data_IF_388942674136
#
_entry.id   IF_388942674136
#
_cell.length_a   1.000
_cell.length_b   1.000
_cell.length_c   1.000
_cell.angle_alpha   90.00
_cell.angle_beta   90.00
_cell.angle_gamma   90.00
#
_symmetry.space_group_name_H-M   'P 1'
#
loop_
_entity.id
_entity.type
_entity.pdbx_description
1 polymer ?
#
# COMPACT_ATOMS: atom_id res chain seq x y z
N UNK A 1 1.50 -2.71 26.91
CA UNK A 1 0.48 -2.36 26.73
C UNK A 1 0.37 -1.01 28.18
N UNK A 2 -0.03 -2.07 28.63
CA UNK A 2 -0.27 -1.41 30.60
C UNK A 2 1.11 -0.65 30.94
N UNK A 3 2.06 -0.78 30.59
CA UNK A 3 3.01 0.34 30.51
C UNK A 3 2.50 1.65 30.21
N UNK A 4 1.96 1.44 29.06
CA UNK A 4 1.89 2.68 28.38
C UNK A 4 0.62 3.49 28.99
N UNK A 5 -0.51 2.68 28.99
CA UNK A 5 -1.77 3.26 29.92
C UNK A 5 -1.31 3.90 30.96
N UNK A 6 -0.07 3.27 32.03
CA UNK A 6 -0.05 3.78 33.18
C UNK A 6 0.92 4.81 33.15
N UNK A 7 1.78 5.16 31.88
CA UNK A 7 2.63 6.52 31.57
C UNK A 7 1.35 7.28 30.96
N UNK A 8 0.77 7.43 30.22
CA UNK A 8 -0.73 7.93 29.67
C UNK A 8 -1.25 8.70 31.09
N UNK A 9 -1.44 8.13 32.13
CA UNK A 9 -2.63 8.60 33.37
C UNK A 9 -1.71 9.08 34.64
N UNK A 10 0.07 8.93 34.48
CA UNK A 10 0.53 9.40 35.08
C UNK A 10 0.66 10.95 34.83
N UNK A 11 0.19 10.94 33.49
CA UNK A 11 0.71 12.51 32.77
C UNK A 11 1.93 12.60 31.72
N UNK A 12 2.69 11.28 31.69
CA UNK A 12 3.62 11.27 30.97
C UNK A 12 3.84 11.67 29.56
N UNK A 13 3.06 11.17 29.13
CA UNK A 13 2.79 10.82 27.82
C UNK A 13 0.64 11.55 27.54
N UNK A 14 0.41 12.31 26.58
CA UNK A 14 -0.98 12.91 26.21
C UNK A 14 -1.59 12.06 25.43
N UNK A 15 -1.01 11.21 24.55
CA UNK A 15 -1.76 10.55 23.30
C UNK A 15 -0.76 8.98 23.16
N UNK A 16 -1.77 7.50 23.25
CA UNK A 16 -1.50 6.51 22.88
C UNK A 16 -1.74 6.35 21.37
N UNK A 17 -0.55 6.65 20.52
CA UNK A 17 -0.79 6.66 19.34
C UNK A 17 -0.19 5.67 18.56
N UNK A 18 -0.78 3.91 19.03
CA UNK A 18 0.07 2.93 18.20
C UNK A 18 -1.67 2.31 18.56
N UNK A 19 -1.47 0.89 17.45
CA UNK A 19 -2.84 0.24 17.17
C UNK A 19 -3.68 -0.14 18.18
N UNK A 20 -4.67 0.04 18.88
CA UNK A 20 -4.86 -0.28 20.65
C UNK A 20 -6.60 -0.78 19.77
N UNK A 21 -6.68 -1.65 20.79
CA UNK A 21 -8.10 -2.54 20.34
C UNK A 21 -9.13 -1.69 21.61
N UNK A 22 -10.25 -1.15 21.18
CA UNK A 22 -11.22 -0.55 21.97
C UNK A 22 -11.94 -2.05 22.61
N UNK A 23 -11.30 -2.16 24.15
CA UNK A 23 -12.61 -3.16 24.87
C UNK A 23 -12.80 -2.49 26.14
N UNK A 24 -14.42 -2.69 26.01
CA UNK A 24 -15.05 -2.48 27.85
C UNK A 24 -14.04 -2.10 28.83
N UNK A 25 -12.97 -3.44 29.09
CA UNK A 25 -12.20 -3.10 29.91
C UNK A 25 -10.70 -1.82 29.80
N UNK A 26 -10.88 -1.74 28.44
CA UNK A 26 -9.93 -0.77 28.32
C UNK A 26 -11.10 0.72 28.54
N UNK A 27 -11.71 1.00 28.27
CA UNK A 27 -12.65 2.33 28.14
C UNK A 27 -12.92 2.17 29.49
N UNK A 28 -12.58 1.71 31.02
CA UNK A 28 -12.62 1.93 32.06
C UNK A 28 -11.29 2.59 32.99
N UNK A 29 -10.42 2.60 31.86
CA UNK A 29 -8.92 3.26 32.36
C UNK A 29 -8.55 4.49 30.95
N UNK A 30 -9.04 4.24 29.88
CA UNK A 30 -8.92 5.57 28.49
C UNK A 30 -9.99 6.08 27.90
N UNK A 31 -9.72 6.62 27.37
CA UNK A 31 -10.79 7.48 26.65
C UNK A 31 -10.61 7.34 24.55
N UNK A 32 -11.14 6.51 24.45
CA UNK A 32 -10.70 6.68 22.88
C UNK A 32 -10.94 7.29 22.05
N UNK A 33 -9.92 7.80 20.77
CA UNK A 33 -10.12 8.48 19.54
C UNK A 33 -11.78 7.60 18.77
N UNK A 34 -12.25 7.93 18.14
CA UNK A 34 -13.14 7.64 16.89
C UNK A 34 -11.74 6.30 16.22
N UNK A 35 -12.86 5.43 15.95
CA UNK A 35 -11.76 4.52 15.48
C UNK A 35 -10.77 4.59 13.97
N UNK A 36 -9.57 3.99 13.80
CA UNK A 36 -9.13 4.14 12.63
C UNK A 36 -9.15 3.09 11.21
N UNK A 37 -9.52 2.31 11.68
CA UNK A 37 -10.18 1.26 11.18
C UNK A 37 -10.41 0.01 12.10
N UNK A 38 -10.61 -1.44 11.12
CA UNK A 38 -11.27 -2.91 11.74
C UNK A 38 -9.75 -3.67 11.71
N UNK A 39 -9.63 -4.09 12.60
CA UNK A 39 -8.59 -5.46 12.91
C UNK A 39 -9.13 -6.97 13.56
N UNK A 40 -8.35 -7.70 13.24
CA UNK A 40 -8.59 -8.84 14.12
C UNK A 40 -7.36 -9.15 14.96
N UNK A 41 -7.60 -9.85 15.75
CA UNK A 41 -7.11 -11.67 16.31
C UNK A 41 -6.88 -12.42 15.38
N UNK A 42 -5.39 -12.91 15.29
CA UNK A 42 -5.22 -14.05 14.13
C UNK A 42 -4.05 -15.03 14.86
N UNK A 43 -4.07 -15.95 14.54
CA UNK A 43 -3.36 -16.72 15.31
C UNK A 43 -1.86 -16.65 13.38
N UNK A 44 -0.75 -16.57 14.38
CA UNK A 44 0.65 -17.02 13.93
C UNK A 44 1.10 -17.95 13.95
N UNK A 45 1.04 -18.90 12.72
CA UNK A 45 1.73 -20.01 12.92
C UNK A 45 2.45 -20.10 11.88
N UNK A 46 3.68 -21.21 11.95
CA UNK A 46 4.68 -21.47 10.78
C UNK A 46 4.22 -22.49 10.03
N UNK A 47 4.34 -21.79 8.50
CA UNK A 47 3.90 -23.03 7.42
C UNK A 47 4.92 -24.15 7.37
N UNK A 48 4.02 -25.24 6.77
CA UNK A 48 4.99 -26.78 6.86
C UNK A 48 6.65 -26.32 6.24
N UNK A 49 6.87 -27.77 6.61
CA UNK A 49 8.97 -27.53 5.94
C UNK A 49 8.47 -28.32 4.42
N UNK A 50 9.12 -27.66 4.02
CA UNK A 50 9.16 -27.46 2.34
C UNK A 50 7.95 -26.65 1.67
N UNK A 51 7.22 -25.68 2.44
CA UNK A 51 6.19 -25.29 1.83
C UNK A 51 6.41 -24.31 0.47
N UNK A 52 7.77 -24.24 0.19
CA UNK A 52 8.09 -23.67 -1.07
C UNK A 52 7.79 -24.18 -2.25
N UNK A 53 7.97 -25.88 -2.40
CA UNK A 53 7.32 -26.72 -3.08
C UNK A 53 6.38 -27.09 -3.34
N UNK A 54 5.36 -27.03 -2.23
CA UNK A 54 3.94 -26.76 -1.90
C UNK A 54 2.52 -26.53 -2.12
N UNK A 55 1.95 -26.81 -3.22
CA UNK A 55 0.43 -25.96 -3.19
C UNK A 55 -0.40 -25.16 -2.05
N UNK A 56 -1.10 -24.41 -2.59
CA UNK A 56 -1.87 -23.18 -1.20
C UNK A 56 -2.90 -24.44 -0.35
N UNK A 57 -3.19 -25.66 -1.42
CA UNK A 57 -4.10 -26.91 -0.54
C UNK A 57 -3.45 -27.53 0.05
N UNK A 58 -2.66 -27.83 -0.41
CA UNK A 58 -1.29 -29.03 0.72
C UNK A 58 -0.88 -28.00 2.07
N UNK A 59 -0.23 -26.72 1.70
CA UNK A 59 -0.28 -25.62 3.12
C UNK A 59 -1.40 -25.84 3.94
N UNK A 60 -2.25 -25.67 3.28
CA UNK A 60 -3.72 -24.98 4.24
C UNK A 60 -4.45 -26.19 4.54
N UNK A 61 -3.96 -27.49 3.95
CA UNK A 61 -4.64 -28.96 4.65
C UNK A 61 -3.52 -29.30 6.26
N UNK A 62 -2.21 -28.47 6.76
CA UNK A 62 -1.47 -28.39 7.70
C UNK A 62 -1.50 -27.98 8.39
N UNK A 63 -2.31 -26.50 7.90
CA UNK A 63 -2.51 -25.21 9.09
C UNK A 63 -3.62 -25.12 10.00
N UNK A 64 -3.62 -24.67 11.28
CA UNK A 64 -5.47 -24.86 11.53
C UNK A 64 -5.61 -23.64 10.79
N UNK A 65 -6.67 -24.06 10.23
CA UNK A 65 -7.77 -23.18 9.77
C UNK A 65 -8.91 -22.43 10.19
N UNK A 66 -9.26 -23.76 11.18
CA UNK A 66 -10.49 -23.57 12.23
C UNK A 66 -9.80 -23.28 13.41
N UNK A 67 -10.20 -22.48 14.07
CA UNK A 67 -10.44 -22.08 16.05
C UNK A 67 -10.94 -23.17 16.24
N UNK A 68 -11.51 -24.07 16.29
CA UNK A 68 -12.19 -25.40 16.85
C UNK A 68 -10.65 -26.36 16.93
N UNK A 69 -9.74 -26.33 15.40
CA UNK A 69 -8.42 -27.07 15.81
C UNK A 69 -7.86 -26.52 16.81
N UNK A 70 -7.60 -25.37 17.42
CA UNK A 70 -6.70 -25.46 19.17
C UNK A 70 -6.94 -25.97 19.94
N UNK A 71 -7.98 -26.84 20.58
CA UNK A 71 -7.85 -27.74 20.95
C UNK A 71 -6.81 -28.50 21.27
N UNK A 72 -6.60 -28.27 22.83
CA UNK A 72 -5.24 -29.02 23.28
C UNK A 72 -3.96 -28.85 22.40
N UNK A 73 -4.00 -27.57 22.05
CA UNK A 73 -2.79 -26.71 21.03
C UNK A 73 -1.97 -25.83 22.44
N UNK A 74 -0.86 -25.67 22.68
CA UNK A 74 -0.69 -24.49 23.22
C UNK A 74 0.07 -23.40 22.41
N UNK A 75 -0.86 -22.24 23.02
CA UNK A 75 -0.80 -20.89 22.38
C UNK A 75 -0.21 -19.88 23.44
N UNK A 76 0.68 -19.36 22.87
CA UNK A 76 2.12 -18.38 23.37
C UNK A 76 1.30 -17.16 23.10
N UNK A 77 1.11 -16.06 24.36
CA UNK A 77 0.55 -14.91 24.29
C UNK A 77 0.83 -13.77 25.24
N UNK A 78 1.15 -13.02 24.84
CA UNK A 78 1.71 -11.84 26.23
C UNK A 78 0.78 -11.73 27.27
N UNK A 79 1.03 -11.77 28.96
CA UNK A 79 0.50 -11.55 29.90
C UNK A 79 -0.14 -10.67 29.84
N UNK A 80 -1.28 -10.96 30.31
CA UNK A 80 -2.88 -9.86 30.40
C UNK A 80 -2.88 -8.52 29.38
N UNK A 81 -2.57 -9.77 28.19
CA UNK A 81 -3.15 -8.85 26.60
C UNK A 81 -4.41 -9.44 26.68
N UNK A 82 -4.90 -8.51 25.99
CA UNK A 82 -6.67 -9.04 25.18
C UNK A 82 -6.44 -10.33 24.94
N UNK A 83 -5.21 -10.82 24.25
CA UNK A 83 -5.39 -12.43 23.41
C UNK A 83 -5.62 -13.21 24.42
N UNK A 84 -5.17 -12.76 25.73
CA UNK A 84 -5.43 -13.91 27.05
C UNK A 84 -7.38 -14.20 27.08
N UNK A 85 -7.78 -13.03 27.39
CA UNK A 85 -9.11 -13.17 27.44
C UNK A 85 -9.84 -13.72 25.96
N UNK A 86 -9.45 -13.55 25.14
CA UNK A 86 -9.82 -13.73 23.88
C UNK A 86 -9.61 -15.76 23.66
N UNK A 87 -8.69 -16.33 24.00
CA UNK A 87 -8.41 -17.75 24.13
C UNK A 87 -9.07 -18.40 24.90
N UNK A 88 -9.62 -17.93 26.61
CA UNK A 88 -10.17 -18.64 27.55
C UNK A 88 -11.39 -18.26 27.10
N UNK A 89 -12.14 -17.27 26.70
CA UNK A 89 -13.71 -17.48 25.67
C UNK A 89 -13.85 -18.17 24.94
N UNK A 90 -12.70 -18.42 23.71
CA UNK A 90 -12.72 -19.26 22.80
C UNK A 90 -12.79 -20.60 22.95
N UNK A 91 -11.98 -21.18 24.00
CA UNK A 91 -11.75 -22.44 24.71
C UNK A 91 -13.03 -22.53 25.60
N UNK A 92 -13.93 -21.96 25.82
CA UNK A 92 -15.10 -22.42 26.83
C UNK A 92 -16.48 -22.17 25.32
N UNK A 93 -16.20 -21.59 24.19
CA UNK A 93 -17.16 -21.24 23.29
C UNK A 93 -17.10 -22.66 22.20
N UNK A 94 -15.75 -23.12 22.49
CA UNK A 94 -15.19 -24.45 21.74
C UNK A 94 -15.86 -26.09 22.60
N UNK A 95 -15.80 -25.58 24.10
CA UNK A 95 -15.75 -26.88 24.33
C UNK A 95 -14.59 -27.35 25.19
N UNK A 96 -13.41 -27.10 24.85
CA UNK A 96 -12.68 -27.46 24.56
C UNK A 96 -11.26 -27.31 25.14
N UNK A 97 -9.83 -27.62 25.45
CA UNK A 97 -9.04 -26.43 26.37
C UNK A 97 -8.00 -26.16 25.42
N UNK A 98 -7.98 -24.53 25.71
CA UNK A 98 -6.17 -24.33 24.89
C UNK A 98 -5.45 -24.01 25.96
N UNK A 99 -4.42 -24.58 25.58
CA UNK A 99 -3.01 -24.73 26.71
C UNK A 99 -2.60 -23.14 26.75
N UNK A 100 -2.96 -22.56 27.35
CA UNK A 100 -2.66 -20.84 27.36
C UNK A 100 -1.23 -20.64 28.17
N UNK A 101 -0.21 -20.06 27.34
CA UNK A 101 1.01 -19.95 27.93
C UNK A 101 1.06 -18.49 28.12
N UNK A 102 1.26 -17.51 29.20
CA UNK A 102 1.47 -16.35 29.63
C UNK A 102 2.89 -15.90 29.73
N UNK A 103 3.81 -15.37 28.12
CA UNK A 103 5.28 -14.96 28.33
C UNK A 103 4.93 -13.61 28.68
N UNK A 104 5.91 -13.45 29.64
CA UNK A 104 6.39 -11.97 30.47
C UNK A 104 6.05 -10.88 30.20
N UNK A 105 5.49 -10.10 30.61
CA UNK A 105 5.03 -8.48 29.88
C UNK A 105 6.01 -7.34 29.63
N UNK A 106 7.66 -7.85 29.42
CA UNK A 106 8.75 -7.16 28.76
C UNK A 106 8.71 -7.68 27.56
N UNK A 107 8.03 -8.78 26.85
CA UNK A 107 8.38 -8.84 25.59
C UNK A 107 7.08 -8.22 24.49
N UNK A 108 7.77 -7.68 23.73
CA UNK A 108 6.80 -7.23 22.41
C UNK A 108 6.17 -8.10 21.75
N UNK A 109 4.92 -7.73 21.56
CA UNK A 109 4.08 -8.68 20.43
C UNK A 109 4.64 -9.35 19.22
N UNK A 110 6.10 -8.88 18.42
CA UNK A 110 7.29 -8.84 17.51
C UNK A 110 7.91 -10.17 18.31
N UNK A 111 8.23 -10.18 19.67
CA UNK A 111 9.13 -11.47 19.83
C UNK A 111 8.50 -12.33 19.71
N UNK A 112 7.09 -12.88 20.67
CA UNK A 112 6.93 -13.69 20.09
C UNK A 112 6.59 -14.44 18.42
N UNK A 113 6.19 -13.48 17.94
CA UNK A 113 6.12 -13.94 16.39
C UNK A 113 7.26 -14.32 15.85
N UNK A 114 8.15 -14.09 16.10
CA UNK A 114 9.82 -14.35 15.98
C UNK A 114 10.06 -15.57 16.40
N UNK A 115 9.92 -15.79 18.00
CA UNK A 115 10.06 -17.44 18.40
C UNK A 115 9.33 -18.24 17.38
N UNK A 116 8.20 -17.95 17.06
CA UNK A 116 7.22 -18.86 15.99
C UNK A 116 8.19 -19.26 14.38
N UNK A 117 8.45 -17.91 13.72
CA UNK A 117 9.35 -17.75 12.85
C UNK A 117 10.58 -18.61 13.17
N UNK A 118 11.28 -18.66 14.42
CA UNK A 118 12.46 -19.64 14.66
C UNK A 118 11.92 -20.92 15.34
N UNK A 119 10.56 -21.72 15.22
CA UNK A 119 10.48 -22.51 16.00
C UNK A 119 10.78 -22.86 17.11
N UNK A 120 10.63 -21.69 18.04
CA UNK A 120 10.96 -22.42 19.49
C UNK A 120 9.41 -22.21 19.77
N UNK A 121 8.53 -21.55 19.78
CA UNK A 121 7.16 -21.72 20.03
C UNK A 121 6.50 -22.39 18.79
N UNK A 122 4.96 -22.95 18.84
CA UNK A 122 4.43 -23.03 17.64
C UNK A 122 3.53 -22.01 16.93
N UNK A 123 2.87 -21.67 18.38
CA UNK A 123 1.65 -20.79 18.09
C UNK A 123 1.93 -19.41 19.01
N UNK A 124 0.93 -18.05 18.45
CA UNK A 124 1.02 -16.95 19.03
C UNK A 124 -0.42 -16.49 18.20
N UNK A 125 -0.40 -15.71 19.49
CA UNK A 125 -1.78 -14.69 19.03
C UNK A 125 -1.37 -13.12 18.67
N UNK A 126 -1.56 -12.48 17.57
CA UNK A 126 -1.16 -11.43 17.20
C UNK A 126 -2.60 -9.97 16.56
N UNK A 127 -2.32 -8.96 16.51
CA UNK A 127 -2.77 -8.03 15.99
C UNK A 127 -3.05 -8.11 14.90
N UNK A 128 -3.32 -8.84 13.41
CA UNK A 128 -3.33 -8.64 11.78
C UNK A 128 -2.41 -7.90 11.84
N UNK A 129 -2.75 -6.53 11.88
CA UNK A 129 -1.52 -5.32 11.06
C UNK A 129 -0.34 -5.90 11.63
N UNK A 130 -0.15 -5.94 12.69
CA UNK A 130 1.21 -6.66 13.42
C UNK A 130 1.87 -7.42 12.74
N UNK A 131 1.31 -8.65 12.45
CA UNK A 131 1.28 -10.20 11.90
C UNK A 131 1.45 -9.79 10.52
N UNK A 132 0.57 -9.05 9.85
CA UNK A 132 0.76 -9.12 8.62
C UNK A 132 1.89 -8.17 8.16
N UNK A 133 2.75 -7.55 8.78
CA UNK A 133 3.89 -6.99 8.85
C UNK A 133 4.86 -7.79 9.03
N UNK A 134 4.89 -8.32 10.14
CA UNK A 134 6.17 -9.50 10.75
C UNK A 134 6.34 -10.52 9.76
N UNK A 135 5.12 -11.33 8.72
CA UNK A 135 5.08 -11.91 7.69
C UNK A 135 6.21 -11.85 7.02
N UNK A 136 6.52 -10.17 6.58
CA UNK A 136 7.07 -9.94 5.27
C UNK A 136 8.28 -10.31 5.50
N UNK A 137 8.93 -10.26 7.11
CA UNK A 137 10.48 -10.78 7.46
C UNK A 137 10.53 -11.79 7.57
N UNK A 138 9.64 -12.84 8.24
CA UNK A 138 9.26 -13.98 8.20
C UNK A 138 8.41 -14.71 7.12
N UNK A 139 8.91 -15.23 6.10
CA UNK A 139 7.64 -15.80 4.91
C UNK A 139 7.69 -16.75 4.76
N UNK A 140 7.84 -17.82 6.08
CA UNK A 140 7.52 -19.28 6.36
C UNK A 140 6.40 -19.07 7.57
N UNK A 141 5.74 -17.87 7.41
CA UNK A 141 4.89 -17.59 8.74
C UNK A 141 3.44 -17.67 8.12
N UNK A 142 2.43 -18.09 8.61
CA UNK A 142 1.10 -17.52 8.07
C UNK A 142 0.22 -17.07 9.34
N UNK A 143 -0.82 -16.29 8.96
CA UNK A 143 -1.25 -15.77 9.71
C UNK A 143 -3.17 -15.45 9.55
N UNK A 144 -2.81 -16.44 8.54
CA UNK A 144 -4.48 -15.91 7.81
C UNK A 144 -5.75 -16.68 8.91
N UNK A 145 -5.21 -17.13 9.99
CA UNK A 145 -6.55 -17.82 10.59
C UNK A 145 -7.09 -17.23 11.51
N UNK A 146 -8.24 -16.37 11.74
CA UNK A 146 -8.71 -15.13 12.57
C UNK A 146 -9.82 -16.16 13.90
N UNK A 147 -9.34 -15.51 15.11
CA UNK A 147 -9.49 -15.88 15.98
C UNK A 147 -10.64 -14.79 17.10
N UNK A 148 -11.09 -13.40 16.51
CA UNK A 148 -11.99 -12.58 16.62
C UNK A 148 -12.99 -12.03 16.02
N UNK A 149 -14.30 -11.98 16.59
CA UNK A 149 -15.05 -11.10 15.33
C UNK A 149 -13.81 -9.60 14.81
N UNK A 150 -14.47 -9.04 13.95
CA UNK A 150 -13.86 -7.69 13.70
C UNK A 150 -13.36 -6.52 14.97
N UNK A 151 -12.40 -6.04 15.33
CA UNK A 151 -11.94 -5.28 16.75
C UNK A 151 -11.42 -3.71 16.17
N UNK A 152 -12.58 -2.79 16.55
CA UNK A 152 -12.22 -1.50 16.45
C UNK A 152 -10.78 -0.68 16.82
N UNK A 153 -10.03 -0.65 16.26
CA UNK A 153 -8.24 -0.02 16.90
C UNK A 153 -8.70 1.23 16.89
N UNK A 154 -8.34 2.28 17.71
CA UNK A 154 -8.17 3.47 17.94
C UNK A 154 -6.77 4.47 18.65
N UNK A 155 -6.92 5.56 18.93
CA UNK A 155 -5.92 5.98 19.37
C UNK A 155 -6.44 6.10 21.08
N UNK A 156 -5.87 6.78 21.79
CA UNK A 156 -6.06 6.64 23.96
C UNK A 156 -5.84 8.04 23.73
N UNK A 157 -6.31 8.57 24.93
CA UNK A 157 -6.25 9.95 25.40
C UNK A 157 -6.55 9.32 27.36
N UNK A 158 -6.12 10.46 28.29
CA UNK A 158 -6.53 10.62 29.92
C UNK A 158 -8.03 10.32 29.84
N UNK A 159 -8.83 9.71 30.65
CA UNK A 159 -10.06 10.34 30.89
C UNK A 159 -10.61 11.66 31.00
N UNK A 160 -10.10 12.48 31.77
CA UNK A 160 -10.17 13.34 32.09
C UNK A 160 -9.40 14.77 30.81
N UNK A 161 -9.56 13.97 29.81
CA UNK A 161 -8.97 15.11 28.91
C UNK A 161 -10.01 15.13 27.52
N UNK A 162 -11.16 15.58 27.50
CA UNK A 162 -12.21 15.21 26.68
C UNK A 162 -11.75 16.58 25.46
N UNK A 163 -11.08 17.43 25.94
CA UNK A 163 -10.83 18.34 24.45
C UNK A 163 -9.92 18.36 24.10
N UNK A 164 -8.90 17.45 24.04
CA UNK A 164 -7.93 16.65 23.42
C UNK A 164 -8.43 15.24 22.27
N UNK A 165 -9.08 14.88 22.94
CA UNK A 165 -10.19 13.74 22.05
C UNK A 165 -10.92 14.18 20.83
N UNK A 166 -11.61 15.22 21.00
CA UNK A 166 -12.32 16.07 20.44
C UNK A 166 -11.40 16.58 19.36
N UNK A 167 -10.55 17.82 19.45
CA UNK A 167 -9.04 18.02 18.26
C UNK A 167 -8.75 16.70 17.81
N UNK A 168 -8.24 15.89 18.62
CA UNK A 168 -7.37 14.83 17.59
C UNK A 168 -8.48 13.92 16.34
N UNK A 169 -9.95 14.05 17.01
CA UNK A 169 -10.88 13.17 16.25
C UNK A 169 -11.64 14.29 15.33
N UNK A 170 -11.53 15.64 15.27
CA UNK A 170 -11.93 16.40 14.27
C UNK A 170 -10.72 16.70 13.02
N UNK A 171 -8.83 16.69 13.62
CA UNK A 171 -8.09 16.35 12.96
C UNK A 171 -8.57 14.86 12.19
N UNK A 172 -8.59 13.95 12.72
CA UNK A 172 -8.58 12.79 12.00
C UNK A 172 -9.42 12.38 10.61
N UNK A 173 -10.93 12.85 11.10
CA UNK A 173 -12.06 13.85 10.32
C UNK A 173 -11.88 14.25 9.03
N UNK A 174 -10.52 15.43 9.32
CA UNK A 174 -10.19 16.41 8.18
C UNK A 174 -9.09 15.30 7.19
N UNK A 175 -8.02 14.69 7.82
CA UNK A 175 -7.01 13.82 7.36
C UNK A 175 -7.39 13.11 6.99
N UNK A 176 -8.34 11.62 7.34
CA UNK A 176 -8.96 10.93 6.59
C UNK A 176 -9.59 10.90 4.98
N UNK A 177 -9.68 12.34 4.83
CA UNK A 177 -10.58 12.76 3.20
C UNK A 177 -9.19 13.05 2.65
N UNK A 178 -8.14 13.33 2.80
CA UNK A 178 -7.00 13.77 2.20
C UNK A 178 -6.10 12.26 1.53
N UNK A 179 -5.94 12.30 -0.40
CA UNK A 179 -5.49 11.32 -0.85
C UNK A 179 -4.04 10.92 -0.36
N UNK A 180 -3.12 11.34 0.70
CA UNK A 180 -2.21 11.16 1.23
C UNK A 180 -2.55 10.42 2.36
N UNK A 181 -3.14 10.46 3.48
CA UNK A 181 -3.83 9.45 4.25
C UNK A 181 -3.98 7.81 3.49
N UNK A 182 -4.67 7.62 2.20
CA UNK A 182 -5.03 6.59 1.84
C UNK A 182 -3.90 5.91 1.48
N UNK A 183 -2.75 7.28 0.92
CA UNK A 183 -1.30 6.54 0.62
C UNK A 183 -0.69 5.95 1.64
N UNK A 184 -0.87 6.57 2.87
CA UNK A 184 0.17 5.83 4.31
C UNK A 184 -0.89 4.94 4.23
N UNK A 185 -2.44 4.99 4.59
CA UNK A 185 -3.27 3.51 4.62
C UNK A 185 -3.11 2.09 3.87
N UNK A 186 -2.95 2.45 2.47
CA UNK A 186 -2.48 1.34 2.07
C UNK A 186 -1.30 0.40 1.75
N UNK A 187 -0.31 1.78 2.38
CA UNK A 187 1.33 1.15 2.34
C UNK A 187 1.06 0.69 3.64
N UNK A 188 1.04 0.47 4.83
CA UNK A 188 0.83 -0.34 5.84
C UNK A 188 -0.07 -0.84 6.45
N UNK A 189 -1.17 -0.72 5.81
CA UNK A 189 -2.60 -1.52 6.83
C UNK A 189 -3.00 -2.26 5.41
N UNK A 190 -3.19 -1.93 4.35
CA UNK A 190 -3.81 -3.18 2.93
C UNK A 190 -2.63 -3.80 2.03
N UNK A 191 -1.56 -3.15 2.22
CA UNK A 191 -0.59 -4.28 1.62
C UNK A 191 1.23 -3.91 2.62
N UNK A 192 0.94 -4.94 3.32
CA UNK A 192 2.09 -4.76 4.37
C UNK A 192 3.46 -5.36 3.56
N UNK A 193 3.22 -6.43 2.74
CA UNK A 193 4.01 -7.47 2.41
C UNK A 193 4.78 -6.16 0.93
N UNK A 194 3.49 -5.85 0.27
CA UNK A 194 4.24 -5.35 -1.25
C UNK A 194 4.93 -3.92 -0.74
N UNK A 195 5.19 -3.05 0.47
CA UNK A 195 5.29 -1.73 1.07
C UNK A 195 6.47 -2.23 1.46
N UNK A 196 7.00 -3.22 2.74
CA UNK A 196 7.92 -3.73 2.81
C UNK A 196 8.84 -4.33 1.87
N UNK A 197 8.61 -4.76 0.69
CA UNK A 197 9.12 -5.59 -0.33
C UNK A 197 10.15 -3.97 -0.95
N UNK A 198 9.43 -2.94 -0.94
CA UNK A 198 9.18 -1.69 -1.77
C UNK A 198 10.25 -1.06 -0.40
N UNK A 199 9.86 -1.17 0.51
CA UNK A 199 10.80 -0.42 1.82
C UNK A 199 12.25 -1.37 2.13
N UNK A 200 12.70 -2.51 1.07
CA UNK A 200 13.74 -3.37 1.47
C UNK A 200 14.49 -3.15 0.01
N UNK A 201 14.16 -2.84 -1.33
CA UNK A 201 14.79 -2.54 -2.07
C UNK A 201 15.84 -1.73 -2.43
N UNK A 202 16.95 -2.16 -2.75
CA UNK A 202 18.17 -0.99 -2.46
C UNK A 202 17.78 0.57 -2.77
N UNK A 203 16.87 1.03 -3.06
CA UNK A 203 16.33 2.40 -3.45
C UNK A 203 15.27 2.73 -2.52
N UNK A 204 14.92 1.91 -1.38
CA UNK A 204 13.81 2.65 -0.39
C UNK A 204 14.60 3.33 0.67
N UNK A 205 13.83 4.70 0.51
CA UNK A 205 14.24 5.58 1.54
C UNK A 205 13.69 5.50 2.86
N UNK A 206 14.83 4.38 3.57
CA UNK A 206 14.17 4.36 5.04
C UNK A 206 15.39 5.10 5.36
N UNK A 207 16.78 4.78 4.68
CA UNK A 207 17.85 6.02 5.89
C UNK A 207 19.07 6.73 4.27
N UNK A 208 18.27 7.41 3.18
CA UNK A 208 19.03 7.97 1.90
C UNK A 208 18.03 8.87 1.66
N UNK A 209 18.81 10.40 1.07
CA UNK A 209 18.42 10.98 0.29
C UNK A 209 18.37 10.80 -1.33
N UNK A 210 18.46 9.61 -1.62
CA UNK A 210 18.32 9.09 -2.86
C UNK A 210 17.40 8.38 -3.62
N UNK A 211 16.71 8.34 -4.55
CA UNK A 211 15.70 7.82 -5.01
C UNK A 211 16.34 6.56 -5.90
N UNK A 212 17.70 6.72 -6.58
CA UNK A 212 17.74 6.07 -7.55
C UNK A 212 19.29 6.12 -7.81
N UNK A 213 20.38 5.56 -8.52
CA UNK A 213 21.30 5.61 -9.06
C UNK A 213 21.53 6.86 -9.99
N UNK A 214 20.25 7.44 -10.70
CA UNK A 214 20.43 8.32 -11.74
C UNK A 214 19.76 9.48 -11.32
N UNK A 215 19.42 9.56 -9.69
CA UNK A 215 18.84 11.31 -9.49
C UNK A 215 19.31 11.98 -9.97
N UNK A 216 20.46 12.63 -10.55
CA UNK A 216 21.40 13.82 -11.06
C UNK A 216 20.54 14.00 -12.38
N UNK A 217 20.27 12.77 -13.36
CA UNK A 217 19.75 12.76 -14.60
C UNK A 217 18.59 13.26 -14.17
N UNK A 218 17.58 12.23 -13.43
CA UNK A 218 16.47 12.24 -13.32
C UNK A 218 16.12 13.93 -13.41
N UNK A 219 16.69 14.47 -11.74
CA UNK A 219 16.61 16.27 -11.96
C UNK A 219 17.14 16.96 -13.14
N UNK A 220 17.91 16.31 -13.65
CA UNK A 220 18.03 17.29 -15.28
C UNK A 220 16.51 17.18 -15.72
N UNK A 221 16.41 16.17 -16.22
CA UNK A 221 15.20 15.35 -17.03
C UNK A 221 13.61 16.67 -16.94
N UNK A 222 13.75 16.68 -15.48
CA UNK A 222 12.75 17.26 -14.62
C UNK A 222 12.09 18.73 -14.94
N UNK A 223 13.56 19.04 -15.01
CA UNK A 223 13.72 20.73 -15.33
C UNK A 223 12.99 20.86 -16.82
N UNK A 224 13.31 20.20 -17.88
CA UNK A 224 12.90 20.22 -19.03
C UNK A 224 10.95 20.04 -18.99
N UNK A 225 10.70 19.29 -17.79
CA UNK A 225 9.31 19.28 -17.87
C UNK A 225 8.81 20.24 -16.85
N UNK A 226 9.53 20.39 -16.43
CA UNK A 226 8.73 21.66 -14.97
C UNK A 226 7.98 20.83 -13.93
N UNK A 227 8.77 19.69 -14.05
CA UNK A 227 7.78 18.89 -12.78
C UNK A 227 8.91 18.63 -11.43
N UNK A 228 7.98 18.11 -10.79
CA UNK A 228 9.08 17.78 -9.49
C UNK A 228 9.92 16.50 -9.65
N UNK A 229 11.22 16.06 -9.65
CA UNK A 229 12.08 14.88 -10.07
C UNK A 229 11.91 13.83 -9.37
N UNK A 230 10.94 14.21 -8.23
CA UNK A 230 10.42 12.87 -7.47
C UNK A 230 9.15 12.00 -8.75
N UNK A 231 8.51 13.26 -9.05
CA UNK A 231 7.66 12.17 -9.59
C UNK A 231 7.72 11.49 -11.20
N UNK A 232 9.09 12.26 -11.90
CA UNK A 232 10.12 11.23 -12.93
C UNK A 232 10.29 10.22 -12.49
N UNK A 233 11.27 9.92 -11.00
CA UNK A 233 11.23 8.94 -10.52
C UNK A 233 10.22 8.15 -9.72
N UNK A 234 9.14 8.03 -9.76
CA UNK A 234 8.25 7.65 -9.19
C UNK A 234 7.90 7.16 -10.62
N UNK A 235 7.79 7.58 -11.80
CA UNK A 235 7.67 7.36 -12.83
C UNK A 235 8.33 6.46 -13.53
N UNK A 236 9.52 6.11 -13.71
CA UNK A 236 10.94 5.92 -13.75
C UNK A 236 10.75 4.18 -13.24
N UNK A 237 10.59 4.25 -12.24
CA UNK A 237 10.55 2.78 -11.28
C UNK A 237 9.39 2.46 -11.09
N UNK A 238 8.09 2.76 -11.92
CA UNK A 238 7.06 2.30 -12.01
C UNK A 238 7.56 1.61 -13.80
N UNK A 239 7.99 1.94 -14.54
CA UNK A 239 8.46 1.43 -15.88
C UNK A 239 8.99 0.38 -15.68
N UNK A 240 10.75 0.59 -14.67
CA UNK A 240 11.22 -0.66 -14.54
C UNK A 240 12.65 -0.94 -13.06
N UNK A 241 11.71 -0.29 -12.28
CA UNK A 241 11.97 -0.36 -11.19
C UNK A 241 13.88 0.13 -10.99
N UNK A 242 14.07 1.22 -12.17
CA UNK A 242 15.40 2.00 -12.28
C UNK A 242 16.11 0.75 -12.67
N UNK A 243 16.12 -0.13 -13.33
CA UNK A 243 16.53 -1.00 -14.09
C UNK A 243 17.00 -0.91 -15.43
N UNK A 244 18.58 -0.35 -16.29
CA UNK A 244 18.57 0.22 -17.53
C UNK A 244 17.94 -0.91 -18.55
N UNK A 245 18.64 -2.45 -18.13
CA UNK A 245 18.73 -3.77 -19.19
C UNK A 245 17.18 -3.83 -18.93
N UNK A 246 16.26 -3.41 -18.53
CA UNK A 246 14.78 -4.39 -18.19
C UNK A 246 14.32 -4.41 -19.75
N UNK A 247 13.64 -5.18 -20.07
CA UNK A 247 12.92 -5.46 -21.57
C UNK A 247 11.42 -5.46 -21.07
N UNK A 248 10.49 -4.86 -21.28
CA UNK A 248 8.87 -5.59 -21.69
C UNK A 248 8.95 -7.04 -22.53
N UNK A 249 7.87 -7.74 -22.34
CA UNK A 249 7.25 -8.58 -23.38
C UNK A 249 6.62 -7.98 -24.66
N UNK A 250 6.51 -6.71 -24.51
CA UNK A 250 5.75 -6.38 -25.47
C UNK A 250 7.12 -5.27 -26.29
N UNK A 251 8.31 -6.02 -26.01
CA UNK A 251 9.53 -5.23 -26.28
C UNK A 251 9.98 -3.66 -26.72
N UNK A 252 9.48 -3.06 -25.38
CA UNK A 252 9.78 -1.89 -24.72
C UNK A 252 11.39 -2.16 -23.61
N UNK A 253 12.04 -1.18 -23.72
CA UNK A 253 13.51 -0.90 -22.82
C UNK A 253 13.46 0.22 -22.80
N UNK A 254 14.94 -0.34 -21.38
CA UNK A 254 15.32 0.87 -20.63
C UNK A 254 14.39 1.45 -19.29
N UNK A 255 15.40 2.39 -18.63
CA UNK A 255 14.97 3.11 -17.45
C UNK A 255 13.69 3.60 -17.71
N UNK A 256 12.78 4.15 -18.96
CA UNK A 256 11.61 5.12 -19.31
C UNK A 256 10.71 3.50 -19.98
N UNK A 257 11.11 2.78 -20.45
CA UNK A 257 10.84 1.59 -21.16
C UNK A 257 9.93 1.94 -22.36
N UNK A 258 10.84 2.80 -23.35
CA UNK A 258 10.56 3.18 -24.43
C UNK A 258 10.14 1.85 -25.94
N UNK A 259 8.74 2.37 -26.27
CA UNK A 259 9.06 1.14 -27.56
C UNK A 259 9.94 1.37 -28.28
N UNK A 260 10.31 0.37 -29.32
CA UNK A 260 10.66 0.57 -30.56
C UNK A 260 11.06 1.81 -31.38
N UNK A 261 9.71 2.27 -31.90
CA UNK A 261 9.89 3.20 -32.71
C UNK A 261 9.44 4.30 -32.22
N UNK A 262 9.09 5.12 -30.96
CA UNK A 262 9.14 5.77 -30.17
C UNK A 262 10.85 6.04 -29.68
N UNK A 263 11.72 5.28 -29.37
CA UNK A 263 13.01 5.48 -29.42
C UNK A 263 13.33 6.02 -30.00
N UNK A 264 13.35 5.53 -31.81
CA UNK A 264 13.83 5.61 -33.00
C UNK A 264 13.38 7.42 -33.28
N UNK A 265 12.23 7.63 -33.05
CA UNK A 265 11.62 8.76 -33.16
C UNK A 265 12.17 10.22 -32.61
N UNK A 266 13.04 9.66 -31.11
CA UNK A 266 13.56 10.58 -30.24
C UNK A 266 14.94 10.61 -30.45
N UNK A 267 15.31 9.76 -31.68
CA UNK A 267 16.90 9.52 -31.60
C UNK A 267 17.94 8.81 -30.69
N UNK A 268 17.13 7.97 -29.67
CA UNK A 268 17.85 6.88 -29.27
C UNK A 268 18.85 5.93 -30.16
N UNK A 269 19.87 5.44 -29.74
CA UNK A 269 20.90 4.30 -30.68
C UNK A 269 20.83 3.26 -29.52
N UNK A 270 20.92 3.43 -28.35
CA UNK A 270 20.91 2.27 -27.15
C UNK A 270 20.06 2.78 -26.22
N UNK A 271 18.67 2.06 -26.32
CA UNK A 271 17.88 2.32 -25.13
C UNK A 271 17.73 1.99 -23.68
N UNK A 272 19.17 1.05 -23.50
CA UNK A 272 19.80 0.71 -22.20
C UNK A 272 21.17 1.29 -21.65
N UNK A 273 21.14 2.22 -22.22
CA UNK A 273 21.68 3.49 -21.48
C UNK A 273 20.84 4.11 -21.32
N UNK A 274 21.07 4.84 -19.72
CA UNK A 274 20.60 5.29 -18.81
C UNK A 274 19.78 6.98 -19.24
N UNK A 275 21.32 6.93 -19.83
CA UNK A 275 20.83 9.00 -20.36
C UNK A 275 20.36 8.96 -21.51
N UNK A 276 20.65 8.17 -22.66
CA UNK A 276 19.54 8.33 -23.49
C UNK A 276 17.87 8.32 -23.33
N UNK A 277 17.73 7.16 -22.76
CA UNK A 277 16.44 6.01 -22.27
C UNK A 277 15.86 7.75 -21.80
N UNK A 278 16.69 8.36 -20.45
CA UNK A 278 15.67 9.20 -20.10
C UNK A 278 15.35 10.62 -20.70
N UNK A 279 16.64 10.76 -21.84
CA UNK A 279 16.36 12.67 -22.36
C UNK A 279 15.61 11.58 -23.52
N UNK A 280 15.38 10.50 -24.20
CA UNK A 280 14.01 10.23 -24.89
C UNK A 280 12.59 10.43 -24.31
N UNK A 281 12.36 9.64 -22.97
CA UNK A 281 11.32 9.21 -22.09
C UNK A 281 10.77 10.99 -21.95
N UNK A 282 11.83 11.83 -21.47
CA UNK A 282 11.44 13.38 -21.11
C UNK A 282 11.00 14.34 -22.70
N UNK A 283 11.54 13.63 -23.13
CA UNK A 283 11.11 14.41 -24.52
C UNK A 283 9.57 13.86 -25.26
N UNK A 284 8.96 12.69 -24.62
CA UNK A 284 8.58 11.95 -25.04
C UNK A 284 7.38 12.58 -24.38
N UNK A 285 7.48 12.75 -23.01
CA UNK A 285 6.45 13.31 -22.07
C UNK A 285 6.44 15.21 -22.39
N UNK A 286 7.44 15.60 -22.46
CA UNK A 286 7.07 16.68 -22.89
C UNK A 286 6.33 17.00 -24.01
N UNK A 287 6.58 16.22 -25.24
CA UNK A 287 5.14 16.30 -26.02
C UNK A 287 3.94 16.01 -26.20
N UNK A 288 3.73 14.93 -25.06
CA UNK A 288 2.34 15.06 -24.45
C UNK A 288 1.95 15.93 -23.34
N UNK A 289 2.84 16.63 -22.83
CA UNK A 289 2.23 18.01 -21.86
C UNK A 289 2.02 18.74 -22.47
N UNK A 290 2.87 19.01 -24.01
CA UNK A 290 2.38 20.07 -24.79
C UNK A 290 1.03 19.92 -25.33
N UNK A 291 1.05 18.60 -25.81
CA UNK A 291 -0.69 18.47 -26.09
C UNK A 291 -1.88 18.84 -25.37
N UNK A 292 -1.51 18.10 -24.09
CA UNK A 292 -2.39 18.34 -23.01
C UNK A 292 -2.53 19.85 -22.50
N UNK A 293 -1.59 20.82 -22.36
CA UNK A 293 -1.25 21.95 -21.75
C UNK A 293 -2.52 22.76 -22.42
N UNK A 294 -2.85 22.59 -23.87
CA UNK A 294 -3.69 23.28 -24.48
C UNK A 294 -5.36 23.13 -24.23
N UNK A 295 -5.29 21.72 -23.60
CA UNK A 295 -7.03 21.19 -23.23
C UNK A 295 -7.24 21.15 -21.61
N UNK A 296 -6.14 21.32 -21.08
CA UNK A 296 -6.13 21.25 -19.34
C UNK A 296 -5.25 21.97 -18.60
N UNK A 297 -6.14 23.13 -18.08
CA UNK A 297 -5.34 23.98 -17.67
C UNK A 297 -4.89 24.16 -16.14
N UNK A 298 -5.17 23.18 -15.63
CA UNK A 298 -5.07 22.09 -14.58
C UNK A 298 -4.01 22.06 -14.52
N UNK A 299 -2.67 21.84 -13.72
CA UNK A 299 -1.51 21.30 -14.13
C UNK A 299 -1.59 19.70 -13.40
N UNK A 300 -2.61 19.66 -11.70
CA UNK A 300 -2.70 18.50 -11.44
C UNK A 300 -3.30 17.73 -12.10
N UNK A 301 -4.58 17.94 -12.78
CA UNK A 301 -5.23 17.23 -13.67
C UNK A 301 -4.18 16.62 -15.10
N UNK A 302 -3.20 17.73 -15.84
CA UNK A 302 -2.79 17.71 -16.47
C UNK A 302 -1.83 16.58 -16.56
N UNK A 303 -0.79 16.13 -15.44
CA UNK A 303 -0.37 15.51 -15.09
C UNK A 303 -0.45 13.71 -15.57
N UNK A 304 -1.94 13.18 -14.99
CA UNK A 304 -2.49 12.39 -14.75
C UNK A 304 -3.03 12.12 -16.47
N UNK A 305 -3.34 13.23 -17.23
CA UNK A 305 -3.65 12.39 -19.02
C UNK A 305 -2.12 12.54 -19.18
N UNK A 306 -0.80 13.14 -18.78
CA UNK A 306 0.01 12.73 -19.59
C UNK A 306 0.88 11.36 -19.34
N UNK A 307 0.33 10.91 -18.01
CA UNK A 307 0.77 9.29 -17.53
C UNK A 307 -0.19 8.90 -18.01
N UNK A 308 -0.80 8.80 -18.12
CA UNK A 308 -2.31 8.05 -19.17
C UNK A 308 -1.77 7.70 -20.46
N UNK A 309 -1.39 8.94 -21.04
CA UNK A 309 -0.85 9.12 -22.57
C UNK A 309 0.24 8.23 -22.89
N UNK A 310 0.40 8.63 -21.94
CA UNK A 310 2.42 7.45 -21.98
C UNK A 310 2.31 6.18 -21.71
N UNK A 311 1.44 5.52 -20.73
CA UNK A 311 1.39 4.16 -21.15
C UNK A 311 0.13 3.36 -21.84
N UNK A 312 -0.49 4.26 -22.25
CA UNK A 312 -1.51 3.73 -23.56
C UNK A 312 -1.95 4.21 -24.61
N UNK A 313 -0.89 5.44 -24.68
CA UNK A 313 -1.22 6.03 -25.95
C UNK A 313 -2.09 7.51 -25.95
N UNK A 314 -2.10 8.37 -26.83
CA UNK A 314 -2.77 9.97 -26.77
C UNK A 314 -4.32 9.37 -27.17
N UNK A 315 -3.90 9.01 -27.81
CA UNK A 315 -5.44 7.93 -28.93
C UNK A 315 -7.16 8.00 -27.99
N UNK A 316 -6.23 6.37 -27.53
CA UNK A 316 -6.99 6.08 -26.36
C UNK A 316 -7.49 7.15 -24.80
N UNK A 317 -6.97 8.14 -24.61
CA UNK A 317 -7.15 9.42 -23.59
C UNK A 317 -8.00 10.18 -24.17
N UNK A 318 -7.16 10.52 -25.41
CA UNK A 318 -8.45 11.81 -26.09
C UNK A 318 -9.87 11.01 -26.39
N UNK A 319 -9.93 9.66 -27.09
CA UNK A 319 -11.46 8.72 -27.40
C UNK A 319 -12.27 9.01 -25.51
N UNK A 320 -11.47 8.62 -24.97
CA UNK A 320 -12.10 9.05 -23.28
C UNK A 320 -12.70 10.22 -23.27
N UNK A 321 -12.30 11.47 -23.58
CA UNK A 321 -12.41 12.80 -23.44
C UNK A 321 -14.09 13.00 -24.25
N UNK A 322 -13.77 12.26 -25.57
CA UNK A 322 -15.16 12.50 -26.47
C UNK A 322 -15.93 11.98 -25.72
N UNK A 323 -16.31 10.70 -25.17
CA UNK A 323 -17.09 10.22 -24.41
C UNK A 323 -17.18 10.86 -23.52
N UNK A 324 -16.49 11.47 -22.93
CA UNK A 324 -17.16 12.32 -21.31
C UNK A 324 -18.08 13.27 -21.74
N UNK A 325 -17.52 14.19 -23.27
CA UNK A 325 -18.10 15.11 -23.96
C UNK A 325 -19.48 14.98 -24.25
N UNK A 326 -19.83 13.46 -24.95
CA UNK A 326 -20.50 13.05 -25.14
C UNK A 326 -22.04 12.67 -24.10
N UNK A 327 -21.75 12.69 -23.28
CA UNK A 327 -22.31 12.08 -22.07
C UNK A 327 -22.27 13.19 -20.96
N UNK A 328 -21.99 14.74 -21.60
CA UNK A 328 -21.92 15.96 -20.53
C UNK A 328 -21.09 16.20 -19.37
N UNK A 329 -20.25 15.30 -19.22
CA UNK A 329 -19.55 15.23 -18.01
C UNK A 329 -18.08 16.28 -18.86
N UNK A 330 -17.50 17.08 -17.23
CA UNK A 330 -15.91 17.40 -17.95
C UNK A 330 -14.85 16.63 -18.53
N UNK A 331 -14.60 16.98 -19.95
CA UNK A 331 -13.37 16.26 -20.21
C UNK A 331 -11.74 16.93 -20.19
N UNK A 332 -11.48 17.62 -18.84
CA UNK A 332 -10.63 17.67 -18.09
C UNK A 332 -10.35 17.24 -16.68
N UNK A 333 -11.55 16.80 -16.43
CA UNK A 333 -11.14 15.89 -15.06
C UNK A 333 -10.74 14.31 -15.44
N UNK A 334 -10.10 13.99 -14.79
CA UNK A 334 -9.22 12.71 -15.00
C UNK A 334 -10.17 11.78 -13.98
N UNK A 335 -10.89 12.27 -12.81
CA UNK A 335 -11.56 11.01 -12.29
C UNK A 335 -12.74 11.18 -13.04
N UNK A 336 -13.43 12.09 -13.85
CA UNK A 336 -14.70 11.69 -14.95
C UNK A 336 -13.50 11.05 -16.18
N UNK A 337 -12.80 11.54 -16.77
CA UNK A 337 -12.49 10.18 -18.33
C UNK A 337 -12.16 8.92 -17.83
N UNK A 338 -11.28 8.65 -16.65
CA UNK A 338 -11.05 7.41 -16.68
C UNK A 338 -11.91 6.33 -16.86
N UNK A 339 -13.38 7.02 -15.81
CA UNK A 339 -14.39 5.90 -16.02
C UNK A 339 -14.88 5.54 -17.54
N UNK A 340 -14.75 6.84 -18.43
CA UNK A 340 -14.96 6.61 -20.00
C UNK A 340 -13.67 5.52 -20.29
N UNK A 341 -12.49 5.28 -20.05
CA UNK A 341 -11.36 5.05 -20.05
C UNK A 341 -11.72 3.61 -19.93
N UNK A 342 -12.02 3.20 -18.90
CA UNK A 342 -12.68 1.70 -18.55
C UNK A 342 -13.77 1.32 -18.89
N UNK A 343 -14.79 1.91 -19.60
CA UNK A 343 -15.99 1.72 -20.26
C UNK A 343 -15.36 1.30 -21.84
N UNK A 344 -14.47 1.99 -22.22
CA UNK A 344 -13.45 0.83 -23.56
C UNK A 344 -13.37 -0.15 -23.61
N UNK A 345 -13.29 -1.26 -22.59
CA UNK A 345 -13.82 -2.42 -22.64
C UNK A 345 -14.92 -2.89 -23.31
N UNK A 346 -16.43 -2.07 -22.88
CA UNK A 346 -17.26 -2.72 -23.76
C UNK A 346 -17.71 -2.21 -24.98
N UNK A 347 -18.25 -3.11 -25.73
CA UNK A 347 -18.64 -2.57 -27.33
C UNK A 347 -19.77 -1.46 -27.07
N UNK A 348 -20.49 -1.04 -26.58
CA UNK A 348 -20.90 -0.13 -26.87
C UNK A 348 -20.78 1.49 -26.90
N UNK A 349 -19.20 1.23 -26.30
CA UNK A 349 -18.44 2.44 -25.87
C UNK A 349 -17.38 2.44 -26.99
N UNK A 350 -16.50 1.58 -27.31
CA UNK A 350 -15.17 1.57 -28.07
C UNK A 350 -15.73 1.62 -29.52
N UNK A 351 -16.83 1.19 -29.69
CA UNK A 351 -17.95 1.09 -31.08
C UNK A 351 -18.31 2.70 -31.39
N UNK A 352 -18.82 3.28 -30.51
CA UNK A 352 -19.08 4.56 -30.71
C UNK A 352 -18.20 5.43 -31.92
N UNK A 353 -18.99 6.58 -32.71
CA UNK A 353 -18.94 7.16 -33.36
C UNK A 353 -17.65 7.88 -33.36
N UNK A 354 -17.41 8.58 -31.63
CA UNK A 354 -17.00 9.47 -31.47
C UNK A 354 -15.13 8.90 -31.09
N UNK A 355 -15.22 7.52 -31.30
CA UNK A 355 -13.92 6.64 -30.54
C UNK A 355 -12.76 5.93 -31.83
N UNK A 356 -11.84 6.51 -32.26
CA UNK A 356 -10.75 6.28 -33.33
C UNK A 356 -10.06 5.40 -33.04
N UNK A 357 -9.44 4.63 -31.33
CA UNK A 357 -8.89 3.79 -31.25
C UNK A 357 -9.34 1.97 -30.99
N UNK A 358 -10.65 2.58 -30.94
CA UNK A 358 -11.54 1.34 -30.54
C UNK A 358 -11.14 0.51 -29.24
N UNK A 359 -11.51 -0.37 -29.50
CA UNK A 359 -11.02 -1.56 -27.63
C UNK A 359 -9.29 -1.05 -26.95
N UNK A 360 -10.41 -1.24 -26.01
CA UNK A 360 -8.99 -1.07 -24.94
C UNK A 360 -9.57 -1.78 -23.87
N UNK A 361 -8.90 -2.64 -23.33
CA UNK A 361 -8.44 -2.93 -21.62
C UNK A 361 -7.76 -2.41 -21.01
N UNK A 362 -8.88 -0.69 -20.73
CA UNK A 362 -8.15 0.32 -19.88
C UNK A 362 -7.33 -0.08 -18.50
N UNK A 363 -8.41 -1.04 -17.84
CA UNK A 363 -7.49 -1.29 -16.39
C UNK A 363 -6.34 -1.03 -16.27
N UNK A 364 -5.30 -1.06 -16.60
CA UNK A 364 -4.07 -1.48 -16.53
C UNK A 364 -2.91 0.32 -16.56
N UNK A 365 -3.24 1.13 -17.59
CA UNK A 365 -3.29 2.26 -17.70
C UNK A 365 -3.99 3.58 -16.43
N UNK A 366 -5.23 3.10 -16.02
CA UNK A 366 -6.08 3.73 -14.80
C UNK A 366 -4.57 3.61 -13.47
N UNK A 367 -4.38 2.22 -13.15
CA UNK A 367 -3.73 1.59 -12.04
C UNK A 367 -2.35 2.12 -12.42
N UNK A 368 -1.48 2.33 -13.47
CA UNK A 368 -0.33 3.16 -13.63
C UNK A 368 -0.28 4.33 -13.40
N UNK A 369 -1.56 5.14 -13.21
CA UNK A 369 -1.33 7.00 -13.15
C UNK A 369 -1.53 6.76 -11.27
N UNK A 370 -2.87 5.49 -10.70
CA UNK A 370 -2.86 5.66 -9.33
C UNK A 370 -1.42 5.43 -8.62
N UNK A 371 -0.46 4.31 -9.46
CA UNK A 371 0.49 3.80 -8.24
C UNK A 371 1.77 5.11 -8.80
N UNK A 372 1.93 5.94 -9.72
CA UNK A 372 3.13 6.52 -9.96
C UNK A 372 2.82 7.79 -9.02
N UNK A 373 1.19 8.10 -9.07
CA UNK A 373 1.30 9.67 -8.13
C UNK A 373 1.05 8.68 -6.60
N UNK A 374 0.69 7.52 -6.15
CA UNK A 374 0.67 7.38 -5.13
C UNK A 374 2.76 7.13 -4.48
N UNK A 375 3.40 6.67 -5.93
CA UNK A 375 4.09 6.64 -5.17
C UNK A 375 5.10 8.06 -5.20
N UNK A 376 4.90 9.37 -5.81
CA UNK A 376 5.08 10.11 -6.01
C UNK A 376 5.16 10.87 -4.20
N UNK A 377 4.09 10.86 -4.09
CA UNK A 377 3.52 11.49 -2.59
C UNK A 377 4.25 10.56 -1.74
N UNK A 378 4.44 9.36 -1.69
CA UNK A 378 5.85 8.56 -0.87
C UNK A 378 6.74 8.89 -1.05
N UNK A 379 7.47 9.77 -2.11
CA UNK A 379 8.89 9.96 -2.21
C UNK A 379 8.95 11.37 -1.50
N UNK A 380 7.82 12.58 -1.60
CA UNK A 380 7.94 13.64 -1.37
C UNK A 380 7.96 13.51 0.16
N UNK A 381 7.51 12.50 1.23
CA UNK A 381 6.98 11.95 2.56
C UNK A 381 8.75 11.82 3.17
N UNK A 382 9.86 11.19 2.32
CA UNK A 382 10.31 10.61 2.67
C UNK A 382 12.23 11.52 2.31
N UNK A 383 11.89 11.70 1.14
CA UNK A 383 13.13 12.96 0.48
C UNK A 383 12.62 14.56 0.07
N UNK A 384 13.45 15.65 1.06
CA UNK A 384 13.11 17.07 1.24
C UNK A 384 13.43 17.31 -0.10
#
# INVERSE_FOLDING_TARGET
VENAIKKLNAGEADVLAFPLTITSERKNYVRFTQPHFNSHQVLVQRKPKGWEQMTNDEINAQLIRNPQDLVNKTVHVLNRSSFVSRLKNLSEEIGGEINIVEDSADAQSESLIQKVAMGEIDFTVADQVIAAVNLSYYPNLDASTVLSLPQQIAWAVRKNSPKLQTAINEWLTKTKKKATFMVIYKRYYKSPRTSLLRANSRYASINGDKLSPYDNLIKEGATHLNWDWRLLAAMIYQESRFNPSDQSWAGARGLMQLMPATAQRFGVSNPDDPRQSIIAGVRFLKNLEDYWAKKIADSTQRVKFVLASYNVGLTHITDARKLAIKYQQNPADWDVVEKYLLKKSDPAFYKAPEVIAGYCKCEEPVRYVEEVINRFEEYKLHIN
#
